data_IF_520548516581
#
_entry.id   IF_520548516581
#
_cell.length_a   1.000
_cell.length_b   1.000
_cell.length_c   1.000
_cell.angle_alpha   90.00
_cell.angle_beta   90.00
_cell.angle_gamma   90.00
#
_symmetry.space_group_name_H-M   'P 1'
#
loop_
_entity.id
_entity.type
_entity.pdbx_description
1 polymer ?
#
# COMPACT_ATOMS: atom_id res chain seq x y z
N UNK A 1 10.40 -2.64 -10.98
CA UNK A 1 10.24 -1.92 -11.97
C UNK A 1 8.92 -1.22 -11.78
N UNK A 2 8.78 0.05 -11.56
CA UNK A 2 7.94 1.32 -10.74
C UNK A 2 7.14 1.55 -11.84
N UNK A 3 5.66 2.35 -11.65
CA UNK A 3 4.32 2.69 -12.75
C UNK A 3 4.68 4.01 -11.47
N UNK A 4 4.12 5.32 -12.60
CA UNK A 4 3.40 6.35 -12.02
C UNK A 4 1.47 6.23 -11.67
N UNK A 5 1.76 6.34 -10.68
CA UNK A 5 -0.09 6.42 -9.78
C UNK A 5 -0.40 7.40 -9.79
N UNK A 6 -1.91 7.60 -9.68
CA UNK A 6 -2.47 8.91 -9.23
C UNK A 6 -3.18 8.28 -7.95
N UNK A 7 -2.71 8.37 -6.68
CA UNK A 7 -3.91 8.39 -5.62
C UNK A 7 -4.14 9.45 -4.73
N UNK A 8 -5.44 9.39 -4.61
CA UNK A 8 -6.08 10.22 -3.90
C UNK A 8 -5.85 11.96 -4.19
N UNK A 9 -5.68 11.93 -5.94
CA UNK A 9 -5.10 13.18 -6.56
C UNK A 9 -3.94 13.80 -6.60
N UNK A 10 -3.04 12.96 -5.93
CA UNK A 10 -1.75 13.03 -5.69
C UNK A 10 -0.91 11.96 -6.74
N UNK A 11 0.01 12.51 -7.47
CA UNK A 11 1.37 11.90 -8.19
C UNK A 11 1.94 11.16 -7.33
N UNK A 12 2.38 9.76 -7.68
CA UNK A 12 3.27 9.08 -6.85
C UNK A 12 4.00 8.04 -7.79
N UNK A 13 5.04 7.46 -7.17
CA UNK A 13 5.90 5.97 -8.29
C UNK A 13 5.51 5.03 -7.12
N UNK A 14 4.81 4.02 -8.10
CA UNK A 14 4.68 2.25 -7.08
C UNK A 14 5.72 1.02 -7.29
N UNK A 15 6.02 0.74 -6.70
CA UNK A 15 6.80 -0.88 -7.07
C UNK A 15 5.75 -1.53 -7.57
N UNK A 16 6.13 -2.38 -8.65
CA UNK A 16 5.54 -3.42 -9.62
C UNK A 16 6.10 -4.61 -8.85
N UNK A 17 5.07 -5.24 -7.61
CA UNK A 17 5.32 -6.37 -7.01
C UNK A 17 4.58 -7.33 -7.48
N UNK A 18 5.06 -8.37 -8.34
CA UNK A 18 4.27 -9.66 -9.19
C UNK A 18 3.81 -10.48 -7.78
N UNK A 19 5.03 -10.43 -6.73
CA UNK A 19 5.12 -11.84 -6.00
C UNK A 19 4.12 -11.58 -5.00
N UNK A 20 3.28 -10.23 -4.92
CA UNK A 20 2.30 -10.01 -4.46
C UNK A 20 0.59 -9.59 -4.04
N UNK A 21 0.20 -10.25 -3.70
CA UNK A 21 -2.09 -10.19 -4.38
C UNK A 21 -2.50 -8.88 -3.42
N UNK A 22 -1.87 -7.91 -2.28
CA UNK A 22 -2.57 -7.00 -2.01
C UNK A 22 -1.12 -5.78 -2.05
N UNK A 23 -2.03 -4.67 -2.28
CA UNK A 23 -1.14 -3.99 -2.16
C UNK A 23 -0.59 -2.93 -0.70
N UNK A 24 0.75 -2.52 -1.04
CA UNK A 24 1.42 -2.22 0.56
C UNK A 24 1.65 -0.93 1.06
N UNK A 25 1.69 -0.06 1.44
CA UNK A 25 2.15 1.04 1.66
C UNK A 25 2.76 0.95 3.25
N UNK A 26 3.71 1.90 3.01
CA UNK A 26 4.53 1.88 4.77
C UNK A 26 3.59 3.30 5.30
N UNK A 27 3.33 2.78 6.61
CA UNK A 27 2.06 3.42 7.47
C UNK A 27 2.29 5.40 7.34
N UNK A 28 3.64 5.55 7.54
CA UNK A 28 4.11 6.79 7.07
C UNK A 28 3.54 7.28 5.67
N UNK A 29 3.56 6.95 4.53
CA UNK A 29 3.46 7.09 3.50
C UNK A 29 1.69 7.37 3.53
N UNK A 30 0.88 6.29 3.84
CA UNK A 30 -0.46 6.39 4.04
C UNK A 30 -1.09 8.13 4.82
N UNK A 31 -0.53 8.06 6.16
CA UNK A 31 -0.66 9.06 6.85
C UNK A 31 -0.34 10.67 6.14
N UNK A 32 1.13 10.85 4.78
CA UNK A 32 0.97 11.91 4.03
C UNK A 32 0.06 12.08 3.03
N UNK A 33 -0.92 10.80 2.69
CA UNK A 33 -1.78 11.02 1.80
C UNK A 33 -3.24 11.05 1.94
N UNK A 34 -2.85 11.53 3.81
CA UNK A 34 -4.34 11.65 4.54
C UNK A 34 -5.03 10.20 4.72
N UNK A 35 -4.71 9.34 4.46
CA UNK A 35 -5.52 7.94 4.57
C UNK A 35 -5.88 7.68 6.08
N UNK A 36 -7.40 7.26 6.06
CA UNK A 36 -7.59 6.88 7.17
C UNK A 36 -7.31 4.95 7.30
N UNK A 37 -6.19 4.70 8.15
CA UNK A 37 -6.25 3.35 8.15
C UNK A 37 -6.86 2.44 9.27
N UNK A 38 -7.86 1.51 9.15
CA UNK A 38 -8.44 1.11 9.62
C UNK A 38 -7.07 -0.24 10.16
N UNK A 39 -7.94 -0.12 11.99
CA UNK A 39 -7.02 -1.48 12.40
C UNK A 39 -7.47 -3.31 11.92
N UNK A 40 -6.43 -3.48 11.35
CA UNK A 40 -6.64 -5.01 10.87
C UNK A 40 -5.59 -6.62 11.56
N UNK A 41 -6.08 -7.49 11.89
CA UNK A 41 -5.40 -8.23 12.14
C UNK A 41 -4.66 -9.02 11.21
N UNK A 42 -4.63 -8.72 9.94
CA UNK A 42 -3.98 -9.35 8.64
C UNK A 42 -2.37 -9.22 9.08
N UNK A 43 -1.84 -10.62 8.40
CA UNK A 43 -0.47 -10.56 8.46
C UNK A 43 -0.18 -10.69 6.88
N UNK A 44 1.61 -9.95 6.87
CA UNK A 44 1.98 -9.75 5.77
C UNK A 44 3.30 -10.79 6.27
N UNK A 45 3.36 -12.27 5.18
CA UNK A 45 4.12 -12.78 4.98
C UNK A 45 5.49 -12.24 3.86
N UNK A 46 6.66 -12.16 4.54
CA UNK A 46 8.00 -12.09 4.04
C UNK A 46 9.00 -13.13 3.80
N UNK A 47 9.85 -13.25 2.81
CA UNK A 47 10.55 -14.52 1.74
C UNK A 47 11.64 -14.70 3.48
N UNK A 48 11.69 -14.57 4.28
CA UNK A 48 12.89 -15.03 4.87
C UNK A 48 12.37 -14.17 6.47
N UNK A 49 11.31 -13.85 6.99
CA UNK A 49 10.88 -13.85 7.94
C UNK A 49 9.93 -13.96 8.41
N UNK A 50 9.21 -14.08 9.61
CA UNK A 50 8.00 -14.73 10.24
C UNK A 50 7.09 -13.65 9.42
N UNK A 51 5.71 -14.01 9.30
CA UNK A 51 4.36 -13.07 9.22
C UNK A 51 4.34 -12.33 10.47
N UNK A 52 5.08 -11.09 9.74
CA UNK A 52 4.49 -9.57 10.14
C UNK A 52 3.22 -9.26 10.08
N UNK A 53 2.47 -8.40 11.55
CA UNK A 53 1.29 -8.10 11.33
C UNK A 53 1.59 -6.61 10.66
N UNK A 54 0.11 -6.17 10.02
CA UNK A 54 0.04 -5.20 9.19
C UNK A 54 -0.01 -4.01 10.38
N UNK A 55 -0.22 -2.50 9.75
CA UNK A 55 -0.78 -1.76 11.10
C UNK A 55 -2.51 -1.67 10.76
N UNK A 56 -2.51 -1.91 9.40
CA UNK A 56 -4.40 -2.06 9.44
C UNK A 56 -4.62 -1.41 8.08
N UNK A 57 -5.59 -2.04 7.31
CA UNK A 57 -5.74 -1.55 6.26
C UNK A 57 -6.69 -0.27 5.37
N UNK A 58 -6.34 0.16 4.62
CA UNK A 58 -6.90 1.45 3.99
C UNK A 58 -8.20 0.97 2.96
N UNK A 59 -9.30 1.49 2.84
CA UNK A 59 -10.52 1.31 1.93
C UNK A 59 -10.77 2.01 1.11
N UNK A 60 -11.54 1.92 0.01
CA UNK A 60 -12.02 2.84 -0.97
C UNK A 60 -11.23 4.05 -1.28
N UNK A 61 -10.15 3.96 -1.59
CA UNK A 61 -8.86 4.77 -2.06
C UNK A 61 -9.32 4.78 -3.53
N UNK A 62 -9.04 6.06 -4.20
CA UNK A 62 -8.99 6.49 -5.73
C UNK A 62 -7.59 5.94 -5.51
N UNK A 63 -7.58 4.94 -6.70
CA UNK A 63 -6.15 5.14 -6.94
C UNK A 63 -6.06 4.34 -8.78
N UNK A 64 -5.36 5.19 -9.39
CA UNK A 64 -5.22 5.01 -11.01
C UNK A 64 -3.78 5.08 -11.38
N UNK A 65 -3.59 3.78 -12.60
CA UNK A 65 -2.12 4.23 -13.12
C UNK A 65 -2.36 5.27 -14.21
N UNK A 66 -1.42 6.10 -13.93
CA UNK A 66 -0.55 6.83 -15.03
C UNK A 66 -0.08 6.64 -15.95
N UNK A 67 0.13 7.01 -17.31
CA UNK A 67 0.18 6.46 -18.46
C UNK A 67 1.73 7.43 -18.49
#
# INVERSE_FOLDING_TARGET
MFVDINIVGQKRSALIDTGVSDLFILKKAANKLGLSIKKSNKKIKTVNFEDSPTVGVVRNVELQITK
#
